data_IF_451591935867
#
_entry.id   IF_451591935867
#
_cell.length_a   1.000
_cell.length_b   1.000
_cell.length_c   1.000
_cell.angle_alpha   90.00
_cell.angle_beta   90.00
_cell.angle_gamma   90.00
#
_symmetry.space_group_name_H-M   'P 1'
#
loop_
_entity.id
_entity.type
_entity.pdbx_description
1 polymer ?
#
# COMPACT_ATOMS: atom_id res chain seq x y z
N UNK A 1 -19.51 22.26 4.68
CA UNK A 1 -19.18 20.94 5.01
C UNK A 1 -19.75 19.94 4.68
N UNK A 2 -18.92 19.14 3.65
CA UNK A 2 -20.19 17.80 3.59
C UNK A 2 -20.46 16.71 4.34
N UNK A 3 -21.45 16.50 4.77
CA UNK A 3 -21.45 15.82 5.94
C UNK A 3 -22.19 14.39 5.75
N UNK A 4 -21.52 13.20 6.42
CA UNK A 4 -22.19 11.56 6.48
C UNK A 4 -23.84 11.52 5.80
N UNK A 5 -24.85 12.50 5.99
CA UNK A 5 -25.89 12.58 5.11
C UNK A 5 -25.88 12.75 3.69
N UNK A 6 -25.41 13.42 3.13
CA UNK A 6 -25.03 13.87 1.65
C UNK A 6 -24.07 13.16 1.42
N UNK A 7 -23.02 12.16 1.86
CA UNK A 7 -22.37 10.85 1.02
C UNK A 7 -23.67 9.77 1.15
N UNK A 8 -24.79 9.84 1.86
CA UNK A 8 -25.55 8.65 1.81
C UNK A 8 -26.74 8.85 0.99
N UNK A 9 -27.01 10.15 1.00
CA UNK A 9 -27.84 10.74 -0.28
C UNK A 9 -27.45 10.71 -1.80
N UNK A 10 -25.75 10.60 -2.17
CA UNK A 10 -25.39 10.57 -3.28
C UNK A 10 -25.02 9.16 -3.76
N UNK A 11 -25.83 8.21 -2.63
CA UNK A 11 -25.12 6.64 -2.98
C UNK A 11 -26.14 6.18 -3.39
N UNK A 12 -27.19 6.56 -2.56
CA UNK A 12 -29.20 6.51 -2.61
C UNK A 12 -29.52 6.90 -4.81
N UNK A 13 -29.21 7.49 -4.73
CA UNK A 13 -29.25 7.99 -6.70
C UNK A 13 -28.48 7.61 -7.22
N UNK A 14 -27.85 6.28 -6.48
CA UNK A 14 -26.97 5.47 -7.86
C UNK A 14 -27.21 4.21 -7.51
N UNK A 15 -28.74 3.83 -9.47
CA UNK A 15 -29.62 2.69 -9.01
C UNK A 15 -28.53 1.53 -8.66
N UNK A 16 -28.72 0.79 -8.14
CA UNK A 16 -28.17 -0.82 -7.57
C UNK A 16 -28.31 -1.21 -9.07
N UNK A 17 -27.22 -1.58 -9.29
CA UNK A 17 -26.59 -2.35 -10.54
C UNK A 17 -27.38 -3.43 -10.43
N UNK A 18 -27.94 -3.87 -10.74
CA UNK A 18 -28.80 -5.29 -10.78
C UNK A 18 -27.76 -6.44 -10.61
N UNK A 19 -27.09 -6.45 -9.76
CA UNK A 19 -25.85 -7.61 -8.83
C UNK A 19 -26.67 -9.17 -9.41
N UNK A 20 -26.63 -9.13 -10.75
CA UNK A 20 -26.93 -10.69 -11.42
C UNK A 20 -25.49 -11.10 -11.06
N UNK A 21 -25.51 -12.61 -11.28
CA UNK A 21 -23.86 -13.12 -11.24
C UNK A 21 -23.61 -12.66 -12.63
N UNK A 22 -22.68 -11.33 -12.48
CA UNK A 22 -22.56 -10.85 -13.88
C UNK A 22 -21.09 -12.24 -14.12
N UNK A 23 -21.23 -13.00 -15.11
CA UNK A 23 -20.38 -14.02 -15.83
C UNK A 23 -19.89 -12.89 -16.99
N UNK A 24 -19.13 -11.84 -16.30
CA UNK A 24 -18.23 -11.46 -17.43
C UNK A 24 -17.32 -12.39 -17.56
N UNK A 25 -16.33 -12.19 -18.91
CA UNK A 25 -15.14 -12.73 -19.05
C UNK A 25 -14.90 -12.84 -17.60
N UNK A 26 -14.72 -14.31 -17.08
CA UNK A 26 -13.91 -14.84 -15.56
C UNK A 26 -12.77 -13.25 -15.67
N UNK A 27 -12.91 -13.14 -14.28
CA UNK A 27 -11.93 -11.85 -13.84
C UNK A 27 -10.58 -12.88 -14.15
N UNK A 28 -9.88 -12.94 -14.86
CA UNK A 28 -8.56 -12.98 -14.34
C UNK A 28 -7.58 -11.96 -14.05
N UNK A 29 -7.97 -11.89 -12.34
CA UNK A 29 -7.31 -11.70 -11.53
C UNK A 29 -5.46 -11.86 -12.03
N UNK A 30 -4.90 -11.39 -12.11
CA UNK A 30 -3.59 -11.44 -12.71
C UNK A 30 -3.49 -12.21 -11.35
N UNK A 31 -3.05 -13.59 -11.22
CA UNK A 31 -2.60 -13.91 -9.12
C UNK A 31 -1.68 -12.96 -8.73
N UNK A 32 -1.85 -12.49 -7.41
CA UNK A 32 -1.77 -11.67 -6.88
C UNK A 32 0.35 -12.14 -6.87
N UNK A 33 0.91 -11.39 -7.53
CA UNK A 33 1.99 -12.14 -7.90
C UNK A 33 3.19 -11.88 -6.69
N UNK A 34 2.83 -13.45 -6.07
CA UNK A 34 3.92 -13.51 -4.58
C UNK A 34 4.77 -13.38 -4.75
N UNK A 35 5.53 -11.75 -4.72
CA UNK A 35 6.68 -11.38 -4.55
C UNK A 35 7.48 -12.19 -3.60
N UNK A 36 8.20 -12.88 -4.49
CA UNK A 36 9.26 -13.81 -4.15
C UNK A 36 10.35 -13.40 -3.02
N UNK A 37 11.00 -14.33 -2.15
CA UNK A 37 12.12 -13.89 -1.26
C UNK A 37 13.04 -13.75 -1.97
N UNK A 38 13.77 -14.06 -2.94
CA UNK A 38 14.83 -13.51 -3.22
C UNK A 38 14.80 -11.96 -4.46
N UNK A 39 13.60 -11.68 -4.61
CA UNK A 39 13.08 -9.96 -5.20
C UNK A 39 12.82 -8.73 -3.76
N UNK A 40 12.60 -9.63 -2.80
CA UNK A 40 12.73 -9.27 -1.48
C UNK A 40 14.18 -8.44 -1.34
N UNK A 41 14.94 -10.09 -0.99
CA UNK A 41 16.22 -9.73 0.00
C UNK A 41 17.42 -9.07 -1.30
N UNK A 42 16.95 -8.32 -2.31
CA UNK A 42 17.35 -7.40 -3.84
C UNK A 42 17.14 -6.09 -3.33
N UNK A 43 15.78 -6.46 -2.90
CA UNK A 43 15.33 -4.89 -3.05
C UNK A 43 15.22 -4.17 -1.89
N UNK A 44 15.40 -4.73 -0.55
CA UNK A 44 15.16 -4.32 0.91
C UNK A 44 16.59 -3.15 1.04
N UNK A 45 17.68 -3.37 0.79
CA UNK A 45 18.75 -2.69 0.68
C UNK A 45 18.12 -1.35 0.58
N UNK A 46 18.10 -0.66 -1.17
CA UNK A 46 17.39 0.33 -1.67
C UNK A 46 16.21 0.72 -0.87
N UNK A 47 15.50 0.28 -0.04
CA UNK A 47 14.10 0.44 0.68
C UNK A 47 14.83 1.35 1.87
N UNK A 48 15.85 0.58 2.84
CA UNK A 48 16.84 1.00 3.71
C UNK A 48 17.36 2.33 3.29
N UNK A 49 18.06 2.09 2.42
CA UNK A 49 19.06 3.58 2.24
C UNK A 49 18.27 4.87 1.92
N UNK A 50 17.31 4.60 1.90
CA UNK A 50 15.62 5.83 1.35
C UNK A 50 14.83 6.36 2.46
N UNK A 51 15.10 5.36 3.73
CA UNK A 51 14.78 5.23 5.36
C UNK A 51 15.39 6.19 6.17
N UNK A 52 15.08 6.75 7.06
CA UNK A 52 15.86 7.13 8.18
C UNK A 52 14.74 7.70 9.29
N UNK A 53 14.87 8.28 10.08
CA UNK A 53 14.17 8.72 11.69
C UNK A 53 13.03 9.72 11.17
N UNK A 54 13.62 10.47 10.35
CA UNK A 54 12.40 11.10 9.55
C UNK A 54 11.67 10.68 8.71
N UNK A 55 10.25 11.36 8.82
CA UNK A 55 9.28 10.86 8.30
C UNK A 55 8.98 11.02 6.63
N UNK A 56 8.97 9.83 5.69
CA UNK A 56 8.95 9.81 4.75
C UNK A 56 7.81 9.54 3.75
N UNK A 57 7.37 10.10 2.43
CA UNK A 57 5.94 9.77 2.00
C UNK A 57 5.95 8.56 1.33
N UNK A 58 5.26 7.74 1.57
CA UNK A 58 5.48 6.22 0.88
C UNK A 58 5.51 6.16 -0.75
N UNK A 59 4.72 7.64 -1.50
CA UNK A 59 4.48 7.92 -2.34
C UNK A 59 5.97 8.73 -3.33
N UNK A 60 7.14 8.78 -2.08
CA UNK A 60 8.12 9.26 -2.53
C UNK A 60 9.28 8.25 -2.90
N UNK A 61 9.00 7.07 -1.78
CA UNK A 61 9.59 5.88 -2.08
C UNK A 61 9.23 5.01 -3.02
N UNK A 62 8.40 4.83 -3.43
CA UNK A 62 7.96 4.75 -4.99
C UNK A 62 8.80 5.45 -5.99
N UNK A 63 8.34 6.15 -6.01
CA UNK A 63 9.74 7.33 -6.60
C UNK A 63 10.79 6.90 -6.70
N UNK A 64 11.22 7.19 -6.04
CA UNK A 64 13.02 7.30 -5.62
C UNK A 64 13.32 5.42 -5.86
N UNK A 65 12.95 4.83 -5.21
CA UNK A 65 13.51 3.35 -5.70
C UNK A 65 12.91 2.28 -7.01
N UNK A 66 11.75 2.92 -7.54
CA UNK A 66 11.20 2.19 -8.86
C UNK A 66 10.93 1.06 -8.83
N UNK A 67 10.86 0.80 -7.37
CA UNK A 67 10.30 -0.53 -7.13
C UNK A 67 8.70 -0.70 -7.47
N UNK A 68 8.11 -2.09 -7.78
CA UNK A 68 6.47 -2.67 -7.83
C UNK A 68 5.91 -2.21 -6.54
N UNK A 69 5.00 -1.48 -6.57
CA UNK A 69 4.11 -1.00 -5.02
C UNK A 69 4.00 -2.73 -3.97
N UNK A 70 4.06 -3.75 -5.12
CA UNK A 70 4.07 -4.88 -3.86
C UNK A 70 5.05 -5.06 -3.33
N UNK A 71 6.13 -4.85 -4.06
CA UNK A 71 7.33 -5.16 -3.70
C UNK A 71 7.71 -4.13 -2.32
N UNK A 72 7.58 -2.78 -2.63
CA UNK A 72 7.90 -1.71 -1.50
C UNK A 72 6.91 -2.52 -0.05
N UNK A 73 5.69 -2.39 -0.25
CA UNK A 73 4.80 -2.64 0.47
C UNK A 73 5.10 -3.39 1.40
N UNK A 74 5.85 -4.67 1.32
CA UNK A 74 6.02 -6.03 1.55
C UNK A 74 6.98 -5.54 2.59
N UNK A 75 7.81 -5.23 2.34
CA UNK A 75 9.44 -4.31 2.97
C UNK A 75 8.87 -3.87 4.31
N UNK A 76 7.82 -2.33 3.38
CA UNK A 76 7.47 -2.06 4.62
C UNK A 76 7.01 -2.87 5.69
N UNK A 77 5.91 -3.80 5.10
CA UNK A 77 5.52 -4.54 6.00
C UNK A 77 6.65 -5.45 6.92
N UNK A 78 7.29 -6.14 6.42
CA UNK A 78 8.41 -7.06 7.16
C UNK A 78 9.18 -6.18 8.16
N UNK A 79 9.56 -4.92 7.33
CA UNK A 79 10.00 -4.06 8.95
C UNK A 79 9.27 -3.67 9.68
N UNK A 80 8.02 -3.07 9.83
CA UNK A 80 6.67 -3.06 11.24
C UNK A 80 6.69 -4.17 11.80
N UNK A 81 6.39 -5.77 11.10
CA UNK A 81 6.71 -6.60 11.90
C UNK A 81 7.80 -6.71 12.89
N UNK A 82 8.68 -6.18 12.04
CA UNK A 82 10.32 -6.54 12.99
C UNK A 82 10.11 -5.54 14.19
N UNK A 83 9.27 -4.78 14.27
CA UNK A 83 9.43 -3.40 15.14
C UNK A 83 10.29 -2.53 14.56
N UNK A 84 10.80 -2.17 13.25
CA UNK A 84 11.71 -1.39 13.19
C UNK A 84 11.86 -0.26 11.66
N UNK A 85 10.03 0.32 11.87
CA UNK A 85 9.41 0.82 11.28
C UNK A 85 8.22 1.32 11.92
N UNK A 86 8.23 2.57 11.58
CA UNK A 86 6.78 3.44 12.18
C UNK A 86 6.20 4.25 10.99
N UNK A 87 4.65 3.89 11.09
CA UNK A 87 3.40 4.55 10.31
C UNK A 87 2.93 6.02 10.82
N UNK A 88 3.15 6.90 9.94
CA UNK A 88 2.91 8.41 10.63
C UNK A 88 1.16 8.64 9.98
N UNK A 89 0.43 10.10 10.24
CA UNK A 89 -0.31 10.19 9.20
C UNK A 89 0.20 10.83 7.68
N UNK A 90 -0.60 11.10 6.85
CA UNK A 90 -0.47 11.32 5.57
C UNK A 90 0.63 10.21 4.72
N UNK A 91 -0.08 9.07 5.19
CA UNK A 91 1.20 8.16 4.50
C UNK A 91 2.44 7.85 4.52
N UNK A 92 2.78 8.35 5.38
CA UNK A 92 4.56 8.20 5.35
C UNK A 92 4.86 7.47 6.64
N UNK A 93 6.29 6.92 6.73
CA UNK A 93 7.28 6.13 7.41
C UNK A 93 8.09 6.21 8.10
N UNK A 94 8.98 6.16 8.91
CA UNK A 94 10.29 6.22 9.28
C UNK A 94 11.01 5.29 10.25
N UNK A 95 12.05 4.84 10.02
CA UNK A 95 12.68 3.56 10.88
C UNK A 95 12.68 4.26 12.23
N UNK A 96 12.35 3.24 13.38
CA UNK A 96 12.46 3.71 14.90
C UNK A 96 13.89 2.99 15.02
N UNK A 97 14.52 3.74 15.99
CA UNK A 97 16.37 3.42 16.37
C UNK A 97 15.81 2.52 17.30
N UNK A 98 16.70 1.13 16.90
CA UNK A 98 16.34 -0.04 18.11
C UNK A 98 17.84 0.22 18.67
N UNK A 99 16.92 0.74 20.30
CA UNK A 99 17.34 0.51 21.40
C UNK A 99 18.43 -0.33 21.62
#
# INVERSE_FOLDING_TARGET
MQSAEDIIEALAETPPQALGDRSGPDFDAPGMAAVGESELATARPTVLELLGPSPVPIDELMRQSRLTPALLLTILLELELAGRLERHAGNQVSLIESV
#
